data_IF_831353879441
#
_entry.id   IF_831353879441
#
_cell.length_a   1.000
_cell.length_b   1.000
_cell.length_c   1.000
_cell.angle_alpha   90.00
_cell.angle_beta   90.00
_cell.angle_gamma   90.00
#
_symmetry.space_group_name_H-M   'P 1'
#
loop_
_entity.id
_entity.type
_entity.pdbx_description
1 polymer ?
#
# COMPACT_ATOMS: atom_id res chain seq x y z
N UNK A 1 13.25 -5.82 3.77
CA UNK A 1 14.24 -5.46 2.43
C UNK A 1 15.11 -4.48 3.09
N UNK A 2 14.76 -2.62 2.73
CA UNK A 2 15.63 -1.48 2.55
C UNK A 2 16.21 -1.44 4.23
N UNK A 3 14.93 -1.51 5.02
CA UNK A 3 14.99 -1.46 6.86
C UNK A 3 15.03 -3.37 7.88
N UNK A 4 16.08 -4.19 6.42
CA UNK A 4 15.78 -5.49 7.32
C UNK A 4 16.96 -5.76 8.31
N UNK A 5 16.74 -6.50 9.10
CA UNK A 5 17.33 -6.71 10.10
C UNK A 5 19.04 -7.53 9.59
N UNK A 6 19.12 -8.54 8.46
CA UNK A 6 19.59 -9.05 7.79
C UNK A 6 20.00 -8.05 6.37
N UNK A 7 21.96 -8.29 6.93
CA UNK A 7 22.40 -7.32 5.85
C UNK A 7 22.60 -7.37 4.41
N UNK A 8 22.26 -8.53 3.99
CA UNK A 8 22.80 -9.00 2.54
C UNK A 8 21.55 -8.68 2.03
N UNK A 9 20.11 -8.93 2.46
CA UNK A 9 18.57 -8.36 2.27
C UNK A 9 18.59 -7.25 1.81
N UNK A 10 19.39 -6.01 3.02
CA UNK A 10 18.83 -4.70 2.38
C UNK A 10 20.51 -4.28 1.76
N UNK A 11 21.25 -4.97 1.30
CA UNK A 11 22.68 -4.74 0.14
C UNK A 11 21.80 -4.56 -1.27
N UNK A 12 20.62 -6.06 -1.17
CA UNK A 12 20.22 -6.77 -2.14
C UNK A 12 19.31 -5.67 -2.69
N UNK A 13 18.15 -4.89 -1.72
CA UNK A 13 17.07 -3.54 -2.21
C UNK A 13 18.12 -2.91 -2.15
N UNK A 14 19.28 -2.04 -1.79
CA UNK A 14 19.64 -0.79 -2.55
C UNK A 14 19.88 -1.48 -4.01
N UNK A 15 21.00 -2.09 -4.25
CA UNK A 15 21.28 -2.72 -5.43
C UNK A 15 20.29 -2.72 -6.69
N UNK A 16 19.44 -2.88 -6.15
CA UNK A 16 18.06 -2.67 -7.04
C UNK A 16 17.55 -1.98 -7.66
N UNK A 17 17.50 -0.92 -6.29
CA UNK A 17 17.31 0.36 -6.07
C UNK A 17 17.99 1.42 -7.25
N UNK A 18 19.29 0.87 -7.23
CA UNK A 18 20.71 1.70 -7.72
C UNK A 18 20.32 1.65 -9.65
N UNK A 19 19.75 -0.21 -9.97
CA UNK A 19 19.71 -0.63 -11.09
C UNK A 19 18.30 -0.20 -12.08
N UNK A 20 17.31 0.17 -10.80
CA UNK A 20 15.90 0.46 -11.50
C UNK A 20 16.37 2.38 -11.66
N UNK A 21 17.12 2.97 -10.73
CA UNK A 21 17.57 4.73 -11.29
C UNK A 21 18.31 4.80 -12.62
N UNK A 22 19.10 3.57 -13.21
CA UNK A 22 19.96 3.65 -14.14
C UNK A 22 18.81 3.44 -15.53
N UNK A 23 17.52 2.52 -15.09
CA UNK A 23 16.93 1.97 -16.43
C UNK A 23 15.68 2.85 -17.07
N UNK A 24 15.26 3.78 -15.56
CA UNK A 24 14.02 4.61 -15.94
C UNK A 24 14.14 5.60 -16.26
N UNK A 25 14.47 6.33 -17.07
CA UNK A 25 14.39 8.07 -17.51
C UNK A 25 13.77 8.82 -16.19
N UNK A 26 15.20 9.81 -15.58
CA UNK A 26 14.93 10.56 -14.43
C UNK A 26 13.59 11.46 -14.75
N UNK A 27 12.81 11.33 -15.72
CA UNK A 27 11.61 12.04 -16.16
C UNK A 27 10.19 11.38 -15.40
N UNK A 28 9.40 12.31 -14.99
CA UNK A 28 8.03 12.09 -14.44
C UNK A 28 7.28 11.00 -15.90
N UNK A 29 7.56 9.71 -16.17
CA UNK A 29 7.00 8.80 -17.01
C UNK A 29 5.81 7.99 -15.62
N UNK A 30 4.61 7.87 -16.10
CA UNK A 30 3.80 6.78 -15.87
C UNK A 30 4.54 5.72 -15.70
N UNK A 31 3.93 5.34 -14.68
CA UNK A 31 4.57 3.59 -14.37
C UNK A 31 3.82 2.86 -14.27
N UNK A 32 3.88 2.15 -14.99
CA UNK A 32 3.01 1.08 -15.96
C UNK A 32 2.95 -0.55 -14.48
N UNK A 33 2.08 -0.45 -13.79
CA UNK A 33 2.08 -1.71 -12.92
C UNK A 33 1.78 -2.91 -13.52
N UNK A 34 2.86 -3.84 -13.70
CA UNK A 34 2.67 -5.21 -14.25
C UNK A 34 2.98 -5.76 -13.01
N UNK A 35 1.59 -6.55 -12.55
CA UNK A 35 2.32 -8.08 -11.02
C UNK A 35 2.73 -8.33 -10.96
N UNK A 36 4.10 -8.92 -10.65
CA UNK A 36 4.94 -9.78 -10.68
C UNK A 36 4.20 -11.24 -10.50
N UNK A 37 5.23 -12.51 -11.84
CA UNK A 37 5.18 -13.43 -11.13
C UNK A 37 5.13 -14.39 -9.87
N UNK A 38 4.53 -14.34 -8.61
CA UNK A 38 4.41 -15.15 -7.63
C UNK A 38 5.15 -16.58 -7.54
N UNK A 39 6.57 -17.03 -7.12
CA UNK A 39 6.83 -18.12 -6.47
C UNK A 39 6.60 -18.41 -5.31
N UNK A 40 5.59 -19.39 -5.19
CA UNK A 40 4.53 -20.02 -3.96
C UNK A 40 5.82 -21.04 -3.56
N UNK A 41 6.54 -21.86 -4.06
CA UNK A 41 7.74 -22.77 -3.38
C UNK A 41 8.51 -21.83 -2.99
N UNK A 42 8.48 -20.11 -2.95
CA UNK A 42 9.40 -19.51 -2.45
C UNK A 42 9.54 -20.26 -0.88
N UNK A 43 11.12 -20.35 -0.34
CA UNK A 43 11.52 -20.74 0.97
C UNK A 43 11.51 -19.63 2.10
N UNK A 44 12.05 -18.26 1.59
CA UNK A 44 12.60 -17.22 1.52
C UNK A 44 11.24 -15.94 0.73
N UNK A 45 11.34 -14.92 1.91
CA UNK A 45 9.96 -14.00 1.07
C UNK A 45 11.15 -13.42 -0.45
N UNK A 46 12.13 -13.00 0.05
CA UNK A 46 13.27 -12.47 -1.05
C UNK A 46 13.33 -12.90 -2.54
N UNK A 47 12.73 -14.78 -2.55
CA UNK A 47 12.93 -15.30 -3.92
C UNK A 47 11.16 -15.86 -4.17
N UNK A 48 10.22 -14.89 -3.77
CA UNK A 48 8.73 -14.99 -3.73
C UNK A 48 8.67 -13.82 -5.40
N UNK A 49 8.93 -13.37 -5.52
CA UNK A 49 9.58 -12.37 -6.72
C UNK A 49 10.89 -12.69 -7.47
N UNK A 50 10.81 -12.93 -8.66
CA UNK A 50 12.20 -12.98 -9.87
C UNK A 50 12.03 -11.40 -10.16
N UNK A 51 13.46 -10.73 -9.32
CA UNK A 51 13.64 -9.47 -9.30
C UNK A 51 14.44 -9.20 -10.58
N UNK A 52 14.45 -10.48 -11.89
CA UNK A 52 15.58 -10.26 -12.94
C UNK A 52 14.60 -10.10 -14.00
N UNK A 53 13.45 -10.64 -13.86
CA UNK A 53 12.38 -10.50 -14.85
C UNK A 53 11.42 -9.48 -14.89
N UNK A 54 11.17 -8.90 -13.36
CA UNK A 54 10.16 -7.97 -12.86
C UNK A 54 10.40 -7.18 -13.34
N UNK A 55 10.17 -5.74 -13.77
CA UNK A 55 10.54 -4.43 -14.24
C UNK A 55 10.06 -3.73 -12.56
N UNK A 56 11.23 -3.28 -12.01
CA UNK A 56 11.55 -2.45 -10.83
C UNK A 56 11.29 -0.92 -11.09
N UNK A 57 10.74 0.11 -10.46
CA UNK A 57 10.61 1.29 -10.47
C UNK A 57 11.37 1.60 -9.11
N UNK A 58 12.15 2.83 -9.28
CA UNK A 58 12.51 3.46 -7.81
C UNK A 58 11.39 3.73 -6.63
N UNK A 59 11.52 3.28 -5.41
CA UNK A 59 10.18 4.09 -4.84
C UNK A 59 10.29 5.60 -4.80
N UNK A 60 9.05 5.83 -4.77
CA UNK A 60 8.59 7.66 -4.71
C UNK A 60 9.72 8.18 -3.44
N UNK A 61 9.29 7.62 -1.99
CA UNK A 61 9.98 7.33 -0.96
C UNK A 61 11.59 7.86 -1.20
N UNK A 62 12.38 6.76 -1.70
CA UNK A 62 13.81 7.73 -2.23
C UNK A 62 14.10 8.51 -3.27
N UNK A 63 13.02 8.97 -3.35
CA UNK A 63 13.42 10.44 -5.20
C UNK A 63 14.01 11.00 -4.68
N UNK A 64 14.23 11.42 -3.52
CA UNK A 64 14.81 13.26 -3.06
C UNK A 64 16.86 12.40 -2.58
N UNK A 65 16.90 11.21 -2.18
CA UNK A 65 18.19 10.61 -1.92
C UNK A 65 19.20 10.34 -3.05
N UNK A 66 20.55 11.28 -2.93
CA UNK A 66 21.51 10.84 -3.91
C UNK A 66 21.19 9.35 -4.28
N UNK A 67 22.34 8.77 -5.41
CA UNK A 67 23.01 8.28 -5.97
C UNK A 67 23.95 7.73 -4.88
N UNK A 68 24.80 8.33 -4.89
CA UNK A 68 25.98 8.04 -4.51
C UNK A 68 26.11 7.91 -2.44
N UNK A 69 24.54 8.50 -1.89
CA UNK A 69 24.72 8.21 -0.93
C UNK A 69 23.99 6.53 -0.64
N UNK A 70 23.23 6.23 -1.63
CA UNK A 70 22.87 4.92 -1.82
C UNK A 70 23.62 3.99 -2.10
N UNK A 71 25.04 4.21 -2.45
CA UNK A 71 26.08 3.65 -2.49
C UNK A 71 27.07 3.36 -1.53
N UNK A 72 27.17 5.06 -0.59
CA UNK A 72 28.03 4.54 0.72
C UNK A 72 27.01 3.73 1.57
N UNK A 73 25.91 3.36 1.17
CA UNK A 73 25.10 3.05 2.60
C UNK A 73 24.97 0.92 1.71
N UNK A 74 25.94 1.10 0.84
CA UNK A 74 25.99 -0.16 0.21
C UNK A 74 27.29 -1.01 0.64
N UNK A 75 28.31 0.16 1.30
CA UNK A 75 29.93 -0.07 1.60
C UNK A 75 30.14 0.25 3.01
N UNK A 76 29.18 1.04 3.71
CA UNK A 76 29.28 1.08 5.03
C UNK A 76 28.44 0.20 5.75
N UNK A 77 29.26 -0.27 6.64
CA UNK A 77 28.32 -0.90 7.72
C UNK A 77 27.83 0.15 8.87
N UNK A 78 28.11 1.25 8.43
CA UNK A 78 27.47 2.49 9.12
C UNK A 78 25.15 2.39 8.66
N UNK A 79 24.59 2.81 9.28
CA UNK A 79 23.37 2.69 9.23
C UNK A 79 23.23 3.92 9.10
N UNK A 80 22.39 4.48 7.94
CA UNK A 80 21.62 5.67 8.02
C UNK A 80 20.18 5.31 8.27
N UNK A 81 19.55 4.41 7.91
CA UNK A 81 18.21 3.32 8.10
C UNK A 81 17.35 4.43 9.06
N UNK A 82 17.49 5.13 10.24
CA UNK A 82 17.26 5.86 11.01
C UNK A 82 16.14 7.02 10.42
N UNK A 83 17.35 7.12 9.36
CA UNK A 83 16.39 8.53 8.23
C UNK A 83 15.34 8.48 7.31
N UNK A 84 15.59 7.32 6.72
CA UNK A 84 15.00 6.78 5.18
C UNK A 84 13.12 6.40 5.83
N UNK A 85 12.86 6.32 6.99
CA UNK A 85 11.49 5.82 7.27
C UNK A 85 11.49 6.25 8.69
N UNK A 86 10.92 7.16 9.04
CA UNK A 86 10.58 8.19 10.42
C UNK A 86 8.66 7.84 10.02
N UNK A 87 8.08 6.79 9.21
CA UNK A 87 6.96 6.50 9.30
C UNK A 87 6.20 6.64 10.50
N UNK A 88 5.42 7.45 11.06
CA UNK A 88 4.60 6.91 12.44
C UNK A 88 3.38 5.25 11.49
N UNK A 89 4.30 4.06 11.99
CA UNK A 89 3.23 2.78 11.47
C UNK A 89 2.40 2.54 11.91
N UNK A 90 2.12 2.95 13.39
CA UNK A 90 1.83 2.58 14.61
C UNK A 90 0.54 3.36 15.46
N UNK A 91 0.06 4.42 14.11
CA UNK A 91 -0.44 5.66 14.67
C UNK A 91 -2.32 4.81 14.99
N UNK A 92 -2.65 5.12 16.06
CA UNK A 92 -4.27 5.15 16.68
C UNK A 92 -4.91 5.04 15.37
N UNK A 93 -4.87 5.70 14.20
CA UNK A 93 -5.32 5.72 12.91
C UNK A 93 -5.43 4.55 12.21
N UNK A 94 -3.95 3.95 12.10
CA UNK A 94 -3.75 2.82 11.35
C UNK A 94 -4.13 1.72 12.05
N UNK A 95 -4.29 1.94 13.28
CA UNK A 95 -4.87 0.32 14.16
C UNK A 95 -6.43 0.69 13.63
N UNK A 96 -7.15 1.64 14.00
CA UNK A 96 -8.71 2.24 14.00
C UNK A 96 -9.40 1.23 12.25
N UNK A 97 -8.46 1.92 11.01
CA UNK A 97 -8.08 1.54 9.99
C UNK A 97 -8.37 0.06 9.70
N UNK A 98 -7.56 -0.74 10.33
CA UNK A 98 -6.90 -2.20 10.24
C UNK A 98 -8.29 -3.12 11.03
N UNK A 99 -8.89 -2.39 11.76
CA UNK A 99 -10.16 -2.76 12.74
C UNK A 99 -11.05 -2.95 11.59
N UNK A 100 -11.64 -1.51 10.92
CA UNK A 100 -12.69 -1.43 9.95
C UNK A 100 -12.27 -2.26 8.93
N UNK A 101 -11.10 -2.33 8.43
CA UNK A 101 -11.18 -3.01 7.14
C UNK A 101 -11.18 -4.71 7.57
N UNK A 102 -11.07 -5.20 8.45
CA UNK A 102 -11.31 -6.35 8.66
C UNK A 102 -12.66 -6.58 9.21
N UNK A 103 -13.38 -6.00 10.00
CA UNK A 103 -14.48 -5.77 10.25
C UNK A 103 -15.57 -5.88 8.66
N UNK A 104 -15.01 -4.64 7.70
CA UNK A 104 -15.78 -4.53 6.37
C UNK A 104 -15.57 -6.05 5.65
N UNK A 105 -14.46 -6.84 5.56
CA UNK A 105 -13.84 -7.67 5.04
C UNK A 105 -15.06 -9.46 5.76
N UNK A 106 -14.69 -9.45 7.00
CA UNK A 106 -15.55 -10.36 7.72
C UNK A 106 -17.03 -10.53 7.08
N UNK A 107 -18.05 -9.36 7.06
CA UNK A 107 -19.58 -9.10 6.28
C UNK A 107 -19.12 -9.97 4.75
N UNK A 108 -17.86 -9.79 4.06
CA UNK A 108 -17.86 -10.27 2.91
C UNK A 108 -17.25 -11.49 2.34
N UNK A 109 -16.92 -12.27 3.61
CA UNK A 109 -16.21 -14.03 3.96
C UNK A 109 -17.24 -14.98 3.55
N UNK A 110 -17.22 -15.85 2.69
CA UNK A 110 -18.39 -16.69 1.88
C UNK A 110 -19.45 -16.18 1.47
N UNK A 111 -19.83 -17.17 0.32
CA UNK A 111 -20.47 -16.92 -0.70
C UNK A 111 -22.18 -16.31 0.04
N UNK A 112 -22.52 -16.82 0.71
CA UNK A 112 -23.96 -16.40 1.58
C UNK A 112 -24.00 -15.48 1.91
N UNK A 113 -22.99 -14.96 3.11
CA UNK A 113 -22.94 -13.89 3.56
C UNK A 113 -22.51 -12.46 2.80
N UNK A 114 -21.84 -12.68 1.30
CA UNK A 114 -21.65 -11.64 0.30
C UNK A 114 -22.87 -11.33 -0.25
N UNK A 115 -23.46 -12.32 -0.62
CA UNK A 115 -24.65 -12.35 -1.46
C UNK A 115 -25.71 -11.54 -0.52
N UNK A 116 -26.20 -11.81 0.94
CA UNK A 116 -27.31 -11.52 1.62
C UNK A 116 -26.13 -10.05 1.82
N UNK A 117 -25.49 -9.48 2.21
CA UNK A 117 -24.47 -7.95 2.01
C UNK A 117 -25.05 -7.37 0.84
N UNK A 118 -24.89 -8.08 -0.63
CA UNK A 118 -25.45 -7.19 -1.78
C UNK A 118 -26.25 -7.06 -1.75
N UNK A 119 -27.46 -7.86 -1.47
CA UNK A 119 -28.81 -8.03 -1.68
C UNK A 119 -29.82 -6.65 -0.90
N UNK A 120 -28.99 -6.88 0.72
CA UNK A 120 -29.08 -5.44 1.72
C UNK A 120 -28.98 -3.80 1.28
N UNK A 121 -27.47 -4.05 0.29
CA UNK A 121 -26.98 -2.80 -0.23
C UNK A 121 -28.27 -2.27 -1.14
N UNK A 122 -28.30 -3.52 -2.44
CA UNK A 122 -29.58 -2.95 -3.44
C UNK A 122 -30.79 -2.45 -2.72
N UNK A 123 -31.36 -2.99 -1.64
CA UNK A 123 -32.30 -2.58 -1.11
C UNK A 123 -32.15 -1.33 -0.74
N UNK A 124 -31.42 -0.82 0.31
CA UNK A 124 -30.96 0.13 1.24
C UNK A 124 -31.07 1.46 0.06
N UNK A 125 -30.00 1.19 -1.33
CA UNK A 125 -29.93 2.01 -2.53
C UNK A 125 -31.72 2.21 -3.32
N UNK A 126 -32.56 1.18 -3.32
CA UNK A 126 -33.67 1.63 -3.56
C UNK A 126 -34.76 2.32 -2.87
N UNK A 127 -34.33 2.54 -1.79
CA UNK A 127 -35.23 2.99 -0.78
C UNK A 127 -34.36 4.65 -0.60
N UNK A 128 -33.37 4.62 -0.74
CA UNK A 128 -32.28 5.76 -1.09
C UNK A 128 -33.17 7.34 -1.90
N UNK A 129 -33.88 8.32 -2.23
CA UNK A 129 -34.06 9.22 -2.69
C UNK A 129 -32.89 9.33 -3.93
N UNK A 130 -33.56 9.34 -5.36
CA UNK A 130 -32.39 9.72 -6.28
C UNK A 130 -32.26 11.29 -6.11
N UNK A 131 -31.32 11.58 -6.27
CA UNK A 131 -30.90 13.24 -5.76
C UNK A 131 -30.14 13.32 -7.56
N UNK A 132 -30.69 14.51 -8.16
CA UNK A 132 -30.28 15.25 -9.33
C UNK A 132 -29.35 16.04 -9.67
N UNK A 133 -29.17 16.71 -8.10
CA UNK A 133 -28.03 18.25 -7.98
C UNK A 133 -27.72 18.16 -6.61
N UNK A 134 -26.47 18.02 -6.44
CA UNK A 134 -25.95 18.10 -5.01
C UNK A 134 -26.55 19.13 -3.69
N UNK A 135 -26.83 20.16 -4.05
CA UNK A 135 -28.24 20.62 -3.02
C UNK A 135 -29.59 19.79 -2.46
N UNK A 136 -29.51 18.98 -3.35
CA UNK A 136 -31.17 18.07 -2.99
C UNK A 136 -31.05 17.06 -1.87
N UNK A 137 -29.65 16.98 -1.28
CA UNK A 137 -28.91 16.00 -0.35
C UNK A 137 -29.22 17.05 0.85
N UNK A 138 -30.38 16.94 1.42
CA UNK A 138 -31.07 17.29 2.97
C UNK A 138 -30.20 16.27 3.97
N UNK A 139 -29.23 16.99 4.93
CA UNK A 139 -28.95 16.18 5.90
C UNK A 139 -29.55 16.20 6.92
N UNK A 140 -30.29 15.31 6.99
CA UNK A 140 -31.59 15.13 8.13
C UNK A 140 -30.37 14.94 9.57
N UNK A 141 -30.62 16.46 10.12
CA UNK A 141 -29.93 16.19 11.43
C UNK A 141 -31.37 16.51 12.65
N UNK A 142 -32.33 15.35 12.46
CA UNK A 142 -33.12 15.17 13.48
C UNK A 142 -32.61 14.53 14.74
N UNK A 143 -32.18 15.26 15.83
CA UNK A 143 -31.79 14.93 17.23
C UNK A 143 -33.22 14.91 17.68
N UNK A 144 -33.70 14.01 17.73
CA UNK A 144 -34.82 13.87 18.71
C UNK A 144 -34.90 14.97 20.14
N UNK A 145 -34.80 16.12 20.57
CA UNK A 145 -34.92 16.22 21.58
C UNK A 145 -36.67 15.92 22.26
N UNK A 146 -36.25 14.93 22.84
CA UNK A 146 -38.09 14.39 24.01
C UNK A 146 -37.60 15.41 24.98
N UNK A 147 -39.18 16.10 25.26
CA UNK A 147 -39.21 17.01 25.94
C UNK A 147 -39.69 16.13 27.45
#
# INVERSE_FOLDING_TARGET
MLVDEVEHIREFGYRRILKARQIVPKKKTDRNFVPPKINFQASDYIEIINWNSCVVYPPPMLRDINEDDIKSLINSDTTPIREIQKFPCHTQAVERCIIFVTEASNKLCGHEARDGYFRAILKSRSVMPNFSKTPDYKCVVDIKKKK
#
